data_IF_718676170567
#
_entry.id   IF_718676170567
#
_cell.length_a   1.000
_cell.length_b   1.000
_cell.length_c   1.000
_cell.angle_alpha   90.00
_cell.angle_beta   90.00
_cell.angle_gamma   90.00
#
_symmetry.space_group_name_H-M   'P 1'
#
loop_
_entity.id
_entity.type
_entity.pdbx_description
1 polymer ?
#
# COMPACT_ATOMS: atom_id res chain seq x y z
N UNK A 1 -9.01 5.23 7.22
CA UNK A 1 -9.78 5.55 5.80
C UNK A 1 -10.97 5.94 5.91
N UNK A 2 -11.76 7.21 5.70
CA UNK A 2 -13.09 7.90 5.70
C UNK A 2 -14.31 6.35 4.90
N UNK A 3 -15.25 6.13 5.18
CA UNK A 3 -16.34 5.30 4.69
C UNK A 3 -17.19 5.83 3.46
N UNK A 4 -17.28 5.59 2.48
CA UNK A 4 -17.10 5.70 0.99
C UNK A 4 -16.49 7.03 0.46
N UNK A 5 -15.31 6.74 0.97
CA UNK A 5 -14.69 8.18 -0.15
C UNK A 5 -14.51 7.35 -1.42
N UNK A 6 -14.17 8.62 -2.35
CA UNK A 6 -13.65 8.40 -3.90
C UNK A 6 -12.50 8.41 -4.67
N UNK A 7 -11.58 7.64 -3.84
CA UNK A 7 -10.33 8.07 -3.95
C UNK A 7 -9.96 6.91 -4.81
N UNK A 8 -10.55 5.42 -4.81
CA UNK A 8 -10.00 4.19 -5.42
C UNK A 8 -9.87 4.29 -7.09
N UNK A 9 -9.43 3.88 -7.81
CA UNK A 9 -8.53 4.15 -9.25
C UNK A 9 -10.33 3.78 -10.06
N UNK A 10 -10.80 2.93 -9.42
CA UNK A 10 -12.32 2.44 -10.57
C UNK A 10 -13.16 3.72 -10.40
N UNK A 11 -13.16 4.83 -9.70
CA UNK A 11 -14.11 6.04 -9.47
C UNK A 11 -13.65 6.82 -10.48
N UNK A 12 -12.35 7.07 -11.11
CA UNK A 12 -12.38 7.54 -11.86
C UNK A 12 -13.04 7.13 -13.40
N UNK A 13 -13.26 5.88 -13.42
CA UNK A 13 -13.88 5.61 -14.47
C UNK A 13 -15.72 5.99 -14.41
N UNK A 14 -16.12 6.65 -13.42
CA UNK A 14 -17.05 7.68 -13.63
C UNK A 14 -17.11 9.20 -14.39
N UNK A 15 -15.53 9.61 -14.59
CA UNK A 15 -15.37 10.85 -14.69
C UNK A 15 -15.76 11.49 -16.21
N UNK A 16 -15.95 12.47 -16.27
CA UNK A 16 -15.99 12.81 -17.70
C UNK A 16 -14.84 12.34 -18.51
N UNK A 17 -14.94 12.49 -19.53
CA UNK A 17 -14.30 11.87 -20.81
C UNK A 17 -12.95 10.45 -20.49
N UNK A 18 -13.21 10.10 -19.00
CA UNK A 18 -12.44 9.02 -18.59
C UNK A 18 -13.49 7.97 -18.73
N UNK A 19 -14.40 8.22 -18.27
CA UNK A 19 -15.73 7.29 -18.17
C UNK A 19 -15.77 6.95 -19.87
N UNK A 20 -15.21 7.20 -21.06
CA UNK A 20 -15.38 6.89 -22.49
C UNK A 20 -14.18 5.62 -23.05
N UNK A 21 -13.31 5.59 -22.20
CA UNK A 21 -12.13 5.36 -21.78
C UNK A 21 -12.20 3.44 -21.76
N UNK A 22 -13.73 3.03 -21.35
CA UNK A 22 -14.14 1.98 -21.30
C UNK A 22 -15.34 1.47 -21.84
N UNK A 23 -15.76 0.30 -22.23
CA UNK A 23 -16.54 -0.08 -23.26
C UNK A 23 -18.18 -0.21 -22.63
N UNK A 24 -17.93 -0.15 -20.46
CA UNK A 24 -18.71 -0.56 -19.94
C UNK A 24 -18.74 0.18 -18.36
N UNK A 25 -19.59 0.38 -18.04
CA UNK A 25 -19.76 0.90 -16.57
C UNK A 25 -19.09 0.01 -15.38
N UNK A 26 -18.17 -0.04 -14.70
CA UNK A 26 -17.95 -1.03 -13.99
C UNK A 26 -18.38 -0.39 -12.24
N UNK A 27 -18.80 -1.50 -11.83
CA UNK A 27 -19.07 -1.41 -10.25
C UNK A 27 -18.21 -0.99 -9.59
N UNK A 28 -17.89 -0.36 -8.12
CA UNK A 28 -17.04 -0.13 -7.68
C UNK A 28 -16.30 -1.41 -6.83
N UNK A 29 -17.41 -2.26 -6.09
CA UNK A 29 -17.10 -3.18 -5.73
C UNK A 29 -16.70 -4.73 -6.40
N UNK A 30 -16.45 -4.59 -8.02
CA UNK A 30 -16.31 -5.00 -8.81
C UNK A 30 -14.35 -6.02 -8.39
N UNK A 31 -13.63 -5.46 -7.45
CA UNK A 31 -12.34 -6.09 -7.48
C UNK A 31 -12.61 -7.02 -6.11
N UNK A 32 -13.62 -6.35 -5.25
CA UNK A 32 -14.03 -6.98 -3.91
C UNK A 32 -14.54 -8.50 -4.36
N UNK A 33 -15.84 -8.21 -5.24
CA UNK A 33 -16.21 -9.31 -5.77
C UNK A 33 -15.28 -10.35 -6.62
N UNK A 34 -14.72 -10.35 -7.93
CA UNK A 34 -13.21 -10.73 -7.79
C UNK A 34 -13.01 -11.58 -6.74
N UNK A 35 -12.04 -10.47 -6.15
CA UNK A 35 -11.24 -11.57 -4.74
C UNK A 35 -12.01 -13.01 -3.76
N UNK A 36 -13.38 -12.03 -3.93
CA UNK A 36 -14.15 -13.47 -3.19
C UNK A 36 -14.36 -14.47 -3.58
N UNK A 37 -14.33 -14.71 -5.15
CA UNK A 37 -14.56 -15.66 -6.15
C UNK A 37 -13.33 -16.32 -6.21
N UNK A 38 -11.96 -15.50 -5.76
CA UNK A 38 -10.46 -16.17 -5.88
C UNK A 38 -10.57 -17.71 -5.46
N UNK A 39 -9.88 -18.22 -6.26
CA UNK A 39 -9.72 -19.69 -5.26
C UNK A 39 -8.95 -19.87 -4.52
N UNK A 40 -8.64 -20.81 -3.14
CA UNK A 40 -7.93 -20.61 -1.85
C UNK A 40 -6.58 -20.93 -2.31
N UNK A 41 -5.76 -20.61 -1.13
CA UNK A 41 -4.52 -20.77 -1.56
C UNK A 41 -4.04 -21.96 -1.57
N UNK A 42 -3.14 -22.94 -2.58
CA UNK A 42 -2.58 -23.81 -2.56
C UNK A 42 -1.45 -24.32 -1.69
N UNK A 43 -2.02 -24.75 -0.06
CA UNK A 43 -0.61 -24.48 0.87
C UNK A 43 -0.61 -25.78 0.65
N UNK A 44 1.35 -26.33 0.78
CA UNK A 44 1.61 -27.72 0.92
C UNK A 44 1.00 -28.35 2.33
N UNK A 45 0.22 -29.55 2.03
CA UNK A 45 -0.18 -30.69 3.20
C UNK A 45 0.67 -30.96 3.94
N UNK A 46 2.07 -31.13 3.00
CA UNK A 46 3.01 -32.15 4.47
C UNK A 46 4.52 -30.72 3.88
N UNK A 47 3.81 -29.55 4.56
CA UNK A 47 5.37 -29.18 3.99
C UNK A 47 6.51 -29.28 5.14
N UNK A 48 7.60 -29.06 4.04
CA UNK A 48 9.24 -29.51 4.41
C UNK A 48 10.08 -28.64 4.56
N UNK A 49 10.13 -27.35 5.35
CA UNK A 49 10.72 -26.32 5.43
C UNK A 49 12.42 -26.56 5.39
N UNK A 50 12.75 -25.70 4.64
CA UNK A 50 14.44 -26.08 4.71
C UNK A 50 15.13 -25.41 5.92
N UNK A 51 15.39 -26.49 7.18
CA UNK A 51 16.09 -26.27 8.48
C UNK A 51 17.71 -25.57 8.47
N UNK A 52 18.33 -25.82 6.84
CA UNK A 52 19.83 -24.88 6.82
C UNK A 52 19.65 -23.76 6.14
N UNK A 53 18.71 -23.35 6.03
CA UNK A 53 19.08 -21.84 5.64
C UNK A 53 18.11 -21.11 6.01
N UNK A 54 18.06 -21.35 7.86
CA UNK A 54 17.35 -20.33 9.05
C UNK A 54 17.85 -18.99 9.40
N UNK A 55 19.01 -19.16 9.25
CA UNK A 55 20.11 -18.07 9.70
C UNK A 55 19.94 -16.95 8.60
N UNK A 56 19.99 -17.24 7.23
CA UNK A 56 19.96 -16.34 6.21
C UNK A 56 18.97 -15.78 5.66
N UNK A 57 17.42 -16.53 5.95
CA UNK A 57 16.25 -16.24 6.40
C UNK A 57 16.01 -15.17 7.43
N UNK A 58 16.33 -15.17 8.60
CA UNK A 58 16.02 -14.66 9.90
C UNK A 58 17.20 -13.59 9.54
N UNK A 59 18.36 -13.50 9.22
CA UNK A 59 19.30 -12.01 8.79
C UNK A 59 17.94 -11.31 7.69
N UNK A 60 17.85 -12.10 6.22
CA UNK A 60 16.97 -11.15 5.34
C UNK A 60 16.12 -10.69 5.72
N UNK A 61 15.27 -11.69 6.66
CA UNK A 61 14.03 -10.60 7.77
C UNK A 61 14.33 -9.49 7.90
N UNK A 62 15.34 -9.50 9.29
CA UNK A 62 15.19 -7.76 9.82
C UNK A 62 15.88 -7.25 8.73
N UNK A 63 16.58 -7.73 7.72
CA UNK A 63 17.66 -6.31 7.00
C UNK A 63 16.52 -6.13 5.98
N UNK A 64 15.23 -6.41 5.39
CA UNK A 64 14.43 -6.42 4.26
C UNK A 64 12.88 -6.37 4.52
N UNK A 65 12.79 -7.07 5.63
CA UNK A 65 11.26 -7.17 6.16
C UNK A 65 10.37 -5.55 7.31
N UNK A 66 11.44 -6.18 8.78
CA UNK A 66 11.48 -5.62 10.03
C UNK A 66 11.07 -4.22 9.51
N UNK A 67 11.62 -3.33 8.71
CA UNK A 67 11.85 -1.88 8.36
C UNK A 67 10.15 -1.62 7.44
N UNK A 68 9.15 -3.08 7.62
CA UNK A 68 8.11 -2.53 6.41
C UNK A 68 7.00 -2.87 8.13
N UNK A 69 7.23 -3.99 8.28
CA UNK A 69 6.39 -4.12 9.69
C UNK A 69 7.28 -4.92 11.16
N UNK A 70 7.35 -3.36 11.94
CA UNK A 70 8.58 -3.69 12.88
C UNK A 70 7.78 -4.12 14.61
N UNK A 71 7.34 -5.14 14.01
CA UNK A 71 6.77 -6.09 14.91
C UNK A 71 7.24 -7.16 15.45
N UNK A 72 8.54 -7.04 15.22
CA UNK A 72 9.65 -8.30 15.87
C UNK A 72 11.12 -7.44 16.30
N UNK A 73 11.13 -7.80 17.53
CA UNK A 73 12.44 -7.50 18.21
C UNK A 73 13.32 -8.24 18.23
N UNK A 74 14.21 -7.52 17.70
CA UNK A 74 15.73 -8.46 17.23
C UNK A 74 16.26 -8.95 18.20
N UNK A 75 16.64 -8.45 19.36
CA UNK A 75 17.57 -8.51 20.84
C UNK A 75 16.00 -9.87 21.40
N UNK A 76 15.26 -10.37 21.10
CA UNK A 76 14.10 -11.33 21.89
C UNK A 76 14.27 -12.40 20.76
N UNK A 77 14.75 -12.41 19.31
CA UNK A 77 15.07 -13.10 18.20
C UNK A 77 15.25 -14.81 18.59
N UNK A 78 16.73 -14.63 19.35
CA UNK A 78 17.02 -16.09 19.89
C UNK A 78 16.87 -16.81 20.80
N UNK A 79 16.14 -16.16 21.53
CA UNK A 79 15.00 -16.45 22.44
C UNK A 79 13.86 -17.19 22.08
N UNK A 80 13.00 -16.61 20.74
CA UNK A 80 11.99 -17.08 20.37
C UNK A 80 12.16 -18.19 19.64
N UNK A 81 13.57 -18.02 18.59
CA UNK A 81 13.99 -19.18 18.42
C UNK A 81 14.32 -20.65 18.71
N UNK A 82 14.93 -20.45 20.22
CA UNK A 82 15.24 -21.50 21.19
C UNK A 82 14.23 -22.36 21.34
N UNK A 83 12.86 -21.37 21.72
CA UNK A 83 11.85 -21.85 22.63
C UNK A 83 10.95 -22.85 21.32
N UNK A 84 11.18 -22.77 20.34
CA UNK A 84 10.45 -22.99 18.56
C UNK A 84 11.01 -24.16 18.89
N UNK A 85 12.49 -24.34 19.19
CA UNK A 85 13.40 -25.54 18.47
C UNK A 85 12.85 -26.31 19.82
N UNK A 86 12.80 -26.07 20.73
CA UNK A 86 12.66 -27.24 22.37
C UNK A 86 11.35 -27.83 21.68
N UNK A 87 10.58 -27.55 21.03
CA UNK A 87 8.98 -28.20 21.17
C UNK A 87 8.78 -28.45 19.66
N UNK A 88 10.07 -28.41 18.53
CA UNK A 88 10.19 -28.95 17.49
C UNK A 88 9.44 -28.00 16.35
N UNK A 89 9.11 -26.89 16.52
CA UNK A 89 8.02 -25.99 15.60
C UNK A 89 7.15 -26.54 15.47
N UNK A 90 6.34 -27.75 16.19
CA UNK A 90 4.97 -27.72 15.77
C UNK A 90 3.38 -27.14 16.94
N UNK A 91 4.13 -26.29 17.70
CA UNK A 91 3.10 -25.78 18.61
C UNK A 91 3.59 -24.50 19.48
N UNK A 92 2.39 -23.60 19.82
CA UNK A 92 2.95 -22.84 20.40
C UNK A 92 3.28 -21.07 19.91
N UNK A 93 2.94 -19.93 20.27
CA UNK A 93 2.95 -18.77 19.58
C UNK A 93 4.97 -18.59 18.81
N UNK A 94 5.83 -18.88 19.86
CA UNK A 94 7.02 -18.49 19.21
C UNK A 94 7.26 -19.67 17.83
N UNK A 95 6.51 -21.18 17.65
CA UNK A 95 7.24 -21.41 16.62
C UNK A 95 6.79 -20.78 15.37
N UNK A 96 4.97 -20.24 15.70
CA UNK A 96 4.19 -19.75 14.64
C UNK A 96 4.91 -18.59 13.73
N UNK A 97 5.51 -17.66 14.65
CA UNK A 97 6.73 -16.42 14.88
C UNK A 97 7.76 -16.57 13.58
N UNK A 98 8.45 -17.80 14.50
CA UNK A 98 9.79 -18.07 13.62
C UNK A 98 9.65 -18.61 12.25
N UNK A 99 8.39 -19.39 12.05
CA UNK A 99 7.95 -20.04 10.54
C UNK A 99 7.22 -18.40 9.66
N UNK A 100 7.27 -17.96 10.31
CA UNK A 100 6.72 -16.51 9.54
C UNK A 100 7.61 -15.66 9.33
N UNK A 101 8.13 -15.57 10.37
CA UNK A 101 9.64 -14.68 9.97
C UNK A 101 10.54 -15.17 9.13
N UNK A 102 10.63 -16.95 9.30
CA UNK A 102 11.51 -17.49 7.97
C UNK A 102 10.85 -17.36 6.55
N UNK A 103 9.54 -17.41 6.91
CA UNK A 103 8.45 -17.47 5.12
C UNK A 103 9.13 -15.72 4.75
N UNK A 104 8.75 -14.71 5.57
CA UNK A 104 8.87 -13.52 5.26
C UNK A 104 10.39 -13.11 4.85
N UNK A 105 11.43 -13.81 5.55
CA UNK A 105 12.86 -13.99 5.06
C UNK A 105 13.06 -14.70 4.09
N UNK A 106 12.74 -15.75 3.55
CA UNK A 106 12.77 -15.80 2.17
C UNK A 106 12.07 -15.54 1.18
N UNK A 107 10.82 -14.84 1.13
CA UNK A 107 10.28 -14.19 0.38
C UNK A 107 11.19 -12.76 -0.09
N UNK A 108 11.78 -12.11 1.15
CA UNK A 108 12.39 -10.75 0.73
C UNK A 108 14.25 -11.47 0.26
N UNK A 109 14.68 -12.58 0.64
CA UNK A 109 15.71 -12.80 -0.31
C UNK A 109 15.29 -13.30 -1.84
N UNK A 110 13.87 -13.99 -2.14
CA UNK A 110 13.80 -14.15 -3.28
C UNK A 110 14.00 -12.86 -4.07
N UNK A 111 13.11 -11.89 -3.31
CA UNK A 111 13.04 -10.38 -4.58
C UNK A 111 11.42 -10.75 -4.62
N UNK A 112 11.11 -9.60 -5.83
CA UNK A 112 9.66 -9.81 -5.94
C UNK A 112 9.39 -10.56 -6.19
N UNK A 113 7.66 -11.33 -6.21
CA UNK A 113 7.08 -12.04 -7.02
C UNK A 113 6.66 -12.68 -8.16
N UNK A 114 6.66 -11.16 -8.77
CA UNK A 114 6.32 -10.30 -9.73
C UNK A 114 7.54 -11.10 -11.17
N UNK A 115 8.85 -11.46 -10.26
CA UNK A 115 9.99 -12.34 -11.31
C UNK A 115 10.40 -13.11 -11.19
N UNK A 116 9.62 -14.03 -10.65
CA UNK A 116 9.06 -15.64 -10.37
C UNK A 116 8.50 -15.88 -11.44
N UNK A 117 8.90 -17.40 -12.00
CA UNK A 117 8.09 -17.80 -13.13
C UNK A 117 6.47 -17.79 -12.65
N UNK A 118 5.62 -18.00 -13.38
CA UNK A 118 4.09 -18.05 -13.19
C UNK A 118 3.88 -18.91 -12.57
N UNK A 119 4.38 -20.42 -12.77
CA UNK A 119 4.03 -21.60 -12.16
C UNK A 119 5.23 -22.25 -10.91
N UNK A 120 5.95 -21.07 -10.43
CA UNK A 120 6.66 -21.45 -9.64
C UNK A 120 6.23 -21.17 -8.21
N UNK A 121 6.17 -22.13 -7.38
CA UNK A 121 6.48 -22.26 -5.62
C UNK A 121 6.91 -20.83 -5.02
N UNK A 122 5.74 -19.81 -4.21
CA UNK A 122 6.16 -18.56 -3.72
C UNK A 122 7.20 -18.92 -2.86
N UNK A 123 8.45 -18.24 -2.58
CA UNK A 123 8.99 -18.54 -1.77
C UNK A 123 9.11 -18.30 -0.40
N UNK A 124 9.42 -19.35 0.64
CA UNK A 124 8.99 -19.38 1.69
C UNK A 124 7.39 -19.94 2.64
N UNK A 125 6.96 -20.81 0.93
CA UNK A 125 5.60 -20.92 1.08
C UNK A 125 5.62 -22.17 2.50
N UNK A 126 6.56 -23.12 2.47
CA UNK A 126 6.52 -24.66 3.27
C UNK A 126 6.99 -23.71 4.72
N UNK A 127 7.34 -22.80 5.11
CA UNK A 127 7.15 -22.06 6.40
C UNK A 127 5.78 -21.51 6.80
N UNK A 128 5.57 -20.35 5.75
CA UNK A 128 4.22 -20.04 6.23
C UNK A 128 3.21 -21.38 6.07
N UNK A 129 3.20 -22.41 5.01
CA UNK A 129 2.31 -23.29 5.35
C UNK A 129 1.98 -24.51 6.73
N UNK A 130 4.01 -24.04 7.02
CA UNK A 130 4.23 -24.71 8.64
C UNK A 130 3.28 -23.81 9.76
N UNK A 131 3.69 -22.64 9.56
CA UNK A 131 2.84 -21.38 10.37
C UNK A 131 1.53 -21.50 10.36
N UNK A 132 0.44 -21.74 9.07
CA UNK A 132 -0.78 -21.75 8.84
C UNK A 132 -1.49 -22.86 9.65
N UNK A 133 -0.71 -24.20 10.30
CA UNK A 133 -1.31 -24.75 10.52
C UNK A 133 -1.66 -24.52 12.41
N UNK A 134 -0.72 -23.51 12.68
CA UNK A 134 -0.41 -23.26 14.32
C UNK A 134 -1.25 -21.98 14.19
N UNK A 135 -2.15 -20.94 13.29
CA UNK A 135 -2.81 -20.19 13.42
C UNK A 135 -4.02 -20.27 14.13
N UNK A 136 -5.11 -21.59 13.80
CA UNK A 136 -6.22 -21.78 14.60
C UNK A 136 -6.30 -22.07 15.89
N UNK A 137 -4.95 -22.04 16.66
CA UNK A 137 -4.60 -22.72 17.82
C UNK A 137 -4.13 -21.13 18.56
N UNK A 138 -3.98 -19.92 17.61
CA UNK A 138 -3.80 -18.89 17.95
C UNK A 138 -5.26 -18.35 18.47
N UNK A 139 -5.85 -18.15 16.75
CA UNK A 139 -7.26 -17.73 16.71
C UNK A 139 -8.03 -17.33 17.73
N UNK A 140 -8.05 -18.10 18.76
CA UNK A 140 -9.04 -18.56 19.92
C UNK A 140 -7.72 -17.68 21.47
N UNK A 141 -7.10 -16.97 20.95
CA UNK A 141 -5.85 -16.18 22.02
C UNK A 141 -5.80 -14.90 22.01
N UNK A 142 -6.24 -14.37 23.01
CA UNK A 142 -5.98 -12.39 23.11
C UNK A 142 -4.76 -11.99 23.85
N UNK A 143 -3.50 -12.31 23.64
CA UNK A 143 -2.29 -12.09 23.81
C UNK A 143 -1.80 -11.67 22.86
N UNK A 144 -0.53 -10.90 22.86
CA UNK A 144 0.65 -10.34 21.93
C UNK A 144 1.22 -11.02 20.98
N UNK A 145 1.25 -12.29 21.73
CA UNK A 145 1.97 -12.82 20.41
C UNK A 145 1.20 -13.72 19.51
N UNK A 146 0.19 -13.37 19.76
CA UNK A 146 -1.11 -13.86 18.48
C UNK A 146 -1.47 -13.38 18.12
N UNK A 147 -1.67 -11.92 17.99
CA UNK A 147 -1.69 -10.69 17.29
C UNK A 147 -0.25 -10.35 16.55
N UNK A 148 0.59 -10.42 17.02
CA UNK A 148 1.95 -10.67 16.15
C UNK A 148 2.32 -11.82 15.24
N UNK A 149 1.48 -12.67 15.59
CA UNK A 149 1.41 -14.09 13.66
C UNK A 149 0.58 -13.20 13.53
N UNK A 150 -0.87 -13.22 13.61
CA UNK A 150 -1.91 -12.83 12.71
C UNK A 150 -1.04 -11.34 11.81
N UNK A 151 -0.23 -10.85 12.26
CA UNK A 151 0.38 -9.26 11.33
C UNK A 151 0.95 -10.22 10.57
N UNK A 152 2.38 -10.64 11.41
CA UNK A 152 3.22 -11.44 10.30
C UNK A 152 2.62 -12.50 8.91
N UNK A 153 1.53 -12.91 9.34
CA UNK A 153 0.83 -14.14 8.00
C UNK A 153 0.21 -13.20 7.35
N UNK A 154 -0.60 -12.14 7.41
CA UNK A 154 -1.26 -10.79 6.31
C UNK A 154 -0.15 -10.37 6.31
N UNK A 155 1.52 -10.36 6.22
CA UNK A 155 2.40 -9.59 5.92
C UNK A 155 2.76 -10.82 4.56
N UNK A 156 2.69 -11.85 5.03
CA UNK A 156 3.15 -12.78 3.76
C UNK A 156 1.82 -12.83 2.62
N UNK A 157 0.38 -12.68 3.37
CA UNK A 157 -0.15 -12.67 2.47
C UNK A 157 -0.30 -11.43 1.39
N UNK A 158 0.25 -10.43 1.95
CA UNK A 158 0.37 -9.35 1.05
C UNK A 158 1.48 -9.47 -0.20
N UNK A 159 2.50 -10.58 0.24
CA UNK A 159 3.84 -10.63 -0.99
C UNK A 159 2.71 -11.59 -1.29
N UNK A 160 1.78 -12.81 -1.34
CA UNK A 160 1.75 -13.63 -2.11
C UNK A 160 -0.14 -12.28 -2.86
N UNK A 161 0.05 -11.82 -2.89
CA UNK A 161 -0.95 -10.82 -3.19
C UNK A 161 -2.41 -10.96 -3.19
N UNK A 162 -2.56 -11.51 -1.73
CA UNK A 162 -4.01 -12.36 -1.17
C UNK A 162 -4.56 -11.51 -0.52
N UNK A 163 -4.84 -10.25 -1.09
CA UNK A 163 -5.83 -8.92 -0.35
C UNK A 163 -6.77 -9.22 0.86
N UNK A 164 -7.63 -9.36 0.57
CA UNK A 164 -8.75 -10.57 1.25
C UNK A 164 -8.59 -11.08 2.43
N UNK A 165 -7.60 -12.34 1.93
CA UNK A 165 -6.99 -13.06 3.19
C UNK A 165 -6.25 -12.19 3.76
N UNK A 166 -5.57 -11.69 3.61
CA UNK A 166 -4.66 -10.56 4.44
C UNK A 166 -5.36 -9.52 5.24
N UNK A 167 -6.50 -9.04 4.82
CA UNK A 167 -7.83 -8.35 5.42
C UNK A 167 -8.45 -8.75 6.27
N UNK A 168 -8.33 -10.39 6.20
CA UNK A 168 -9.25 -11.01 7.33
C UNK A 168 -8.24 -11.47 8.70
N UNK A 169 -7.10 -11.41 8.12
CA UNK A 169 -6.02 -11.58 9.28
C UNK A 169 -5.54 -10.41 9.95
N UNK A 170 -5.69 -8.90 9.37
CA UNK A 170 -5.66 -7.39 9.71
C UNK A 170 -6.50 -7.08 10.97
N UNK A 171 -8.04 -8.24 10.53
CA UNK A 171 -9.42 -7.87 11.07
C UNK A 171 -9.69 -8.38 12.58
N UNK A 172 -8.70 -9.78 12.69
CA UNK A 172 -8.44 -10.67 13.68
C UNK A 172 -7.53 -9.86 14.59
N UNK A 173 -6.05 -9.32 14.19
CA UNK A 173 -5.54 -9.06 14.59
C UNK A 173 -6.00 -7.62 15.26
N UNK A 174 -6.62 -6.88 14.65
CA UNK A 174 -7.52 -5.81 15.14
C UNK A 174 -8.55 -5.98 16.77
N UNK A 175 -9.33 -6.88 15.73
CA UNK A 175 -10.06 -7.19 16.95
C UNK A 175 -9.92 -7.47 18.11
N UNK A 176 -8.20 -8.58 18.19
CA UNK A 176 -7.44 -8.85 19.78
C UNK A 176 -6.69 -7.82 20.19
N UNK A 177 -6.59 -6.74 19.56
CA UNK A 177 -5.85 -5.21 20.19
C UNK A 177 -6.92 -4.53 20.99
N UNK A 178 -7.95 -3.99 19.85
CA UNK A 178 -9.44 -3.64 20.49
C UNK A 178 -9.70 -3.76 21.97
N UNK A 179 -9.48 -5.50 22.43
CA UNK A 179 -9.32 -5.89 23.53
C UNK A 179 -8.55 -6.08 24.69
N UNK A 180 -6.83 -5.83 23.93
CA UNK A 180 -6.27 -5.27 24.73
C UNK A 180 -5.75 -4.57 25.33
N UNK A 181 -5.96 -3.35 24.38
CA UNK A 181 -6.13 -2.14 24.28
C UNK A 181 -7.01 -1.27 25.77
N UNK A 182 -8.26 -2.25 25.80
CA UNK A 182 -9.19 -1.64 26.30
C UNK A 182 -9.12 -2.07 27.57
N UNK A 183 -8.06 -3.22 28.27
CA UNK A 183 -7.91 -3.38 29.55
C UNK A 183 -5.94 -3.22 29.55
N UNK A 184 -5.39 -2.16 29.62
CA UNK A 184 -3.83 -1.81 29.56
C UNK A 184 -2.87 -2.26 30.81
N UNK A 185 -3.81 -2.03 31.98
CA UNK A 185 -3.08 -2.69 32.96
C UNK A 185 -2.49 -4.40 32.82
N UNK A 186 -3.48 -4.93 32.35
CA UNK A 186 -2.90 -6.37 31.84
C UNK A 186 -1.64 -6.62 31.10
N UNK A 187 -0.94 -5.58 30.45
CA UNK A 187 -0.61 -5.28 29.29
C UNK A 187 1.15 -5.94 30.30
N UNK A 188 2.25 -6.50 30.19
CA UNK A 188 3.53 -6.54 31.02
C UNK A 188 4.31 -5.34 30.33
N UNK A 189 4.76 -4.10 30.80
CA UNK A 189 5.84 -4.00 31.36
C UNK A 189 6.77 -4.05 29.36
N UNK A 190 7.87 -4.73 29.40
CA UNK A 190 8.51 -5.56 28.59
C UNK A 190 7.48 -5.38 27.25
N UNK A 191 6.50 -5.78 26.91
CA UNK A 191 5.32 -5.89 25.84
C UNK A 191 4.56 -4.53 25.25
N UNK A 192 4.74 -3.67 26.10
CA UNK A 192 4.17 -2.49 25.92
C UNK A 192 4.70 -1.89 24.61
N UNK A 193 5.51 -1.29 24.44
CA UNK A 193 6.50 -0.77 22.68
C UNK A 193 5.71 -2.12 21.62
N UNK A 194 5.90 -3.25 22.06
CA UNK A 194 5.53 -4.41 20.78
C UNK A 194 3.95 -3.77 20.85
N UNK A 195 3.32 -3.76 21.71
CA UNK A 195 1.85 -3.72 21.52
C UNK A 195 1.13 -2.34 20.93
N UNK A 196 2.37 -1.12 20.87
CA UNK A 196 2.19 -0.10 19.87
C UNK A 196 2.59 -0.10 18.55
N UNK A 197 3.84 -0.56 18.69
CA UNK A 197 3.68 -1.32 16.85
C UNK A 197 3.33 -2.01 16.62
N UNK A 198 2.08 -2.81 16.93
CA UNK A 198 1.41 -3.79 16.60
C UNK A 198 0.18 -2.83 16.21
N UNK A 199 -0.40 -2.43 17.20
CA UNK A 199 -1.40 -1.35 16.71
C UNK A 199 -1.14 -0.35 15.72
N UNK A 200 -0.11 0.18 14.88
CA UNK A 200 0.17 0.73 13.78
C UNK A 200 0.66 0.17 12.84
N UNK A 201 1.21 -1.00 12.76
CA UNK A 201 1.16 -1.91 11.53
C UNK A 201 -0.56 -2.39 11.01
N UNK A 202 -1.02 -2.48 12.08
CA UNK A 202 -2.60 -3.32 11.72
C UNK A 202 -3.22 -1.52 11.11
N UNK A 203 -3.17 -0.83 11.90
CA UNK A 203 -3.54 0.70 11.29
C UNK A 203 -3.60 0.63 9.71
N UNK A 204 -2.55 0.66 9.76
CA UNK A 204 -1.66 1.15 8.62
C UNK A 204 -2.11 0.11 7.31
N UNK A 205 -1.97 -1.27 7.74
CA UNK A 205 -2.47 -2.30 6.63
C UNK A 205 -3.88 -1.98 6.54
N UNK A 206 -4.67 -2.08 7.32
CA UNK A 206 -6.53 -1.74 7.11
C UNK A 206 -5.98 -0.36 6.46
N UNK A 207 -5.71 0.56 6.85
CA UNK A 207 -5.92 1.87 5.42
C UNK A 207 -5.86 1.36 4.80
N UNK A 208 -4.67 0.71 4.34
CA UNK A 208 -4.03 0.84 2.80
C UNK A 208 -5.33 -0.07 2.15
N UNK A 209 -5.50 -1.27 2.56
CA UNK A 209 -6.86 -1.79 2.09
C UNK A 209 -8.16 -1.53 2.17
N UNK A 210 -8.46 -0.67 2.80
CA UNK A 210 -9.47 0.41 2.71
C UNK A 210 -9.50 1.43 1.73
N UNK A 211 -8.18 2.07 1.47
CA UNK A 211 -7.69 2.91 0.64
C UNK A 211 -8.34 2.41 -1.08
N UNK A 212 -8.27 1.05 -1.08
CA UNK A 212 -8.70 0.49 -2.85
C UNK A 212 -10.17 -0.47 -2.82
N UNK A 213 -10.31 -0.66 -1.24
CA UNK A 213 -11.23 -1.67 -1.27
C UNK A 213 -12.36 -1.36 -0.43
N UNK A 214 -14.00 -1.45 -0.82
CA UNK A 214 -14.99 -1.41 0.50
C UNK A 214 -15.39 -2.58 0.91
N UNK A 215 -14.27 -2.37 2.38
CA UNK A 215 -14.09 -3.73 2.81
C UNK A 215 -15.21 -3.25 4.38
N UNK A 216 -15.88 -3.99 5.23
CA UNK A 216 -15.69 -3.45 6.38
C UNK A 216 -14.88 -2.97 7.59
N UNK A 217 -14.65 -1.81 8.16
CA UNK A 217 -13.83 -1.47 9.33
C UNK A 217 -14.07 -2.43 10.35
N UNK A 218 -12.84 -2.66 10.93
CA UNK A 218 -12.66 -3.08 11.96
C UNK A 218 -12.96 -2.04 13.14
N UNK A 219 -12.82 -1.19 13.24
CA UNK A 219 -13.01 -0.35 14.27
C UNK A 219 -11.53 0.48 15.01
N UNK A 220 -10.35 -0.61 14.44
CA UNK A 220 -8.87 0.10 14.94
C UNK A 220 -8.64 1.33 15.17
N UNK A 221 -8.83 1.95 13.95
CA UNK A 221 -8.96 3.63 13.75
C UNK A 221 -9.57 4.31 15.32
N UNK A 222 -10.25 4.04 15.70
CA UNK A 222 -11.22 4.71 17.17
C UNK A 222 -9.71 4.76 17.96
N UNK A 223 -8.91 4.32 18.17
CA UNK A 223 -7.70 3.83 19.49
C UNK A 223 -6.57 4.86 18.65
N UNK A 224 -6.57 5.56 17.63
CA UNK A 224 -5.67 6.07 16.82
C UNK A 224 -5.18 7.37 18.09
N UNK A 225 -5.65 8.11 18.93
CA UNK A 225 -5.17 9.34 19.70
C UNK A 225 -5.40 8.97 21.20
N UNK A 226 -5.61 7.29 21.57
CA UNK A 226 -4.75 6.95 22.65
C UNK A 226 -3.57 6.32 22.79
N UNK A 227 -3.07 5.86 21.86
CA UNK A 227 -1.86 5.10 21.16
C UNK A 227 -0.90 5.96 20.71
N UNK A 228 -0.07 6.05 21.73
CA UNK A 228 1.04 6.79 21.48
C UNK A 228 2.00 6.30 20.10
N UNK A 229 2.97 7.45 19.51
CA UNK A 229 4.32 6.36 18.54
C UNK A 229 5.02 5.97 18.90
N UNK A 230 5.59 4.69 18.08
CA UNK A 230 6.46 3.96 18.31
C UNK A 230 7.62 4.30 18.64
N UNK A 231 8.49 3.90 19.93
CA UNK A 231 9.83 4.12 20.17
C UNK A 231 10.49 2.81 20.05
N UNK A 232 11.66 2.95 20.21
CA UNK A 232 12.81 2.15 20.50
C UNK A 232 12.23 1.29 21.88
N UNK A 233 12.71 -0.51 21.50
CA UNK A 233 12.62 -1.44 22.17
C UNK A 233 13.18 -1.03 23.64
N UNK A 234 12.76 -1.00 24.73
CA UNK A 234 13.31 -0.06 26.33
C UNK A 234 14.16 -1.95 26.85
N UNK A 235 14.82 -2.69 26.34
CA UNK A 235 15.21 -3.43 27.01
C UNK A 235 16.38 -3.57 27.01
N UNK A 236 17.47 -2.49 27.01
CA UNK A 236 18.64 -2.48 27.30
C UNK A 236 19.09 -1.19 27.64
N UNK A 237 20.11 -1.04 28.46
CA UNK A 237 20.96 0.30 28.70
C UNK A 237 22.33 -0.26 27.82
N UNK A 238 22.62 0.50 26.38
CA UNK A 238 23.49 0.43 25.61
C UNK A 238 23.14 -0.16 24.59
N UNK A 239 23.90 0.56 23.28
CA UNK A 239 23.57 0.20 21.98
C UNK A 239 22.04 -0.06 21.29
N UNK A 240 21.57 0.69 20.75
CA UNK A 240 20.58 0.84 19.70
C UNK A 240 21.14 0.01 18.42
N UNK A 241 20.29 -0.82 18.03
CA UNK A 241 21.22 -1.73 16.77
C UNK A 241 20.43 -1.02 15.74
N UNK A 242 21.45 -1.41 14.99
CA UNK A 242 20.94 -0.72 13.54
C UNK A 242 19.54 -1.31 13.10
N UNK A 243 19.21 -2.47 13.31
CA UNK A 243 17.92 -3.74 12.49
C UNK A 243 16.85 -2.84 13.99
N UNK A 244 16.78 -1.98 14.43
CA UNK A 244 15.20 -1.03 15.21
C UNK A 244 15.42 0.02 14.61
N UNK A 245 15.76 0.69 13.79
CA UNK A 245 15.50 1.62 13.30
C UNK A 245 14.17 2.27 13.11
N UNK A 246 13.27 2.99 13.12
CA UNK A 246 11.81 3.40 12.92
C UNK A 246 11.82 4.40 12.00
N UNK A 247 12.95 5.01 11.14
CA UNK A 247 12.77 6.26 10.53
C UNK A 247 11.21 6.11 9.46
N UNK A 248 11.61 4.93 8.86
CA UNK A 248 10.81 4.47 7.47
C UNK A 248 8.83 4.32 8.06
N UNK A 249 9.12 3.73 9.41
CA UNK A 249 7.65 3.52 10.09
C UNK A 249 6.85 4.68 10.47
N UNK A 250 7.78 5.47 11.45
CA UNK A 250 7.42 6.64 12.00
C UNK A 250 6.81 7.42 10.32
N UNK A 251 7.49 7.47 9.50
CA UNK A 251 7.36 8.76 8.25
C UNK A 251 6.20 8.24 7.55
N UNK A 252 5.75 6.74 7.61
CA UNK A 252 4.90 6.16 6.73
C UNK A 252 3.30 6.25 7.98
N UNK A 253 3.28 6.51 9.36
CA UNK A 253 2.61 6.58 10.06
C UNK A 253 1.97 8.51 9.93
N UNK A 254 3.45 9.17 10.31
CA UNK A 254 2.95 10.15 9.64
C UNK A 254 2.10 10.79 8.32
N UNK A 255 2.64 10.02 7.16
CA UNK A 255 2.26 10.14 6.02
C UNK A 255 0.58 9.55 5.78
N UNK A 256 0.28 8.90 6.42
CA UNK A 256 -1.32 8.03 6.52
C UNK A 256 -1.94 8.50 6.98
N UNK A 257 -1.79 8.87 8.53
CA UNK A 257 -2.41 10.24 8.80
C UNK A 257 -2.76 11.59 8.32
N UNK A 258 -2.27 11.85 7.16
CA UNK A 258 -2.22 12.63 6.42
C UNK A 258 -3.60 12.94 5.41
N UNK A 259 -2.95 11.23 4.81
CA UNK A 259 -3.54 10.60 3.78
C UNK A 259 -5.46 10.73 3.82
N UNK A 260 -5.43 10.34 5.61
CA UNK A 260 -6.93 9.90 6.10
C UNK A 260 -7.50 11.39 6.08
N UNK A 261 -6.55 11.92 6.39
CA UNK A 261 -7.21 13.30 6.48
C UNK A 261 -7.62 13.87 5.26
N UNK A 262 -6.75 14.07 3.93
CA UNK A 262 -7.17 14.70 3.06
C UNK A 262 -8.29 13.67 2.02
N UNK A 263 -8.52 12.59 2.39
CA UNK A 263 -9.36 11.57 2.09
C UNK A 263 -11.21 11.84 2.65
N UNK A 264 -10.95 12.79 3.81
CA UNK A 264 -11.75 13.03 4.70
C UNK A 264 -12.17 14.54 4.74
N UNK A 265 -11.57 15.30 4.41
CA UNK A 265 -11.60 16.25 3.92
C UNK A 265 -12.44 17.12 2.34
N UNK A 266 -11.52 16.36 1.80
CA UNK A 266 -11.93 16.22 -0.10
C UNK A 266 -12.51 15.75 -0.51
N UNK A 267 -13.06 13.96 -0.24
CA UNK A 267 -13.87 13.64 -0.58
C UNK A 267 -14.99 13.19 0.11
N UNK A 268 -15.02 13.36 1.62
CA UNK A 268 -16.44 12.97 2.24
C UNK A 268 -17.23 14.62 2.47
N UNK A 269 -16.35 15.37 3.19
CA UNK A 269 -16.83 17.08 3.72
C UNK A 269 -16.83 17.91 2.57
N UNK A 270 -16.28 17.66 1.27
CA UNK A 270 -16.25 19.10 0.44
C UNK A 270 -17.14 18.52 -0.54
N UNK A 271 -18.09 18.79 -0.89
CA UNK A 271 -19.07 18.32 -1.60
C UNK A 271 -18.34 18.97 -3.16
N UNK A 272 -18.73 17.96 -4.62
CA UNK A 272 -17.98 18.58 -6.03
C UNK A 272 -18.64 19.74 -6.18
N UNK A 273 -19.90 20.67 -5.29
CA UNK A 273 -20.31 22.04 -5.81
C UNK A 273 -20.16 22.96 -4.81
N UNK A 274 -19.07 22.68 -3.95
CA UNK A 274 -18.55 23.52 -3.44
C UNK A 274 -17.79 24.93 -3.92
N UNK A 275 -17.48 25.87 -3.75
CA UNK A 275 -16.89 27.34 -3.71
C UNK A 275 -15.41 27.01 -4.21
N UNK A 276 -14.59 27.11 -5.22
CA UNK A 276 -13.38 26.77 -6.08
C UNK A 276 -12.64 27.74 -4.90
N UNK A 277 -13.13 28.73 -4.15
CA UNK A 277 -12.18 29.11 -3.19
C UNK A 277 -11.81 28.65 -1.52
N UNK A 278 -13.36 27.41 -1.45
CA UNK A 278 -13.21 26.85 -0.06
C UNK A 278 -12.33 25.73 -0.56
N UNK A 279 -12.39 24.97 -2.09
CA UNK A 279 -11.59 23.92 -1.77
C UNK A 279 -10.09 24.57 -1.90
N UNK A 280 -9.45 25.66 -2.99
CA UNK A 280 -8.50 26.08 -2.84
C UNK A 280 -7.93 26.66 -1.35
N UNK A 281 -8.05 26.69 -0.39
CA UNK A 281 -7.90 27.14 1.22
C UNK A 281 -7.72 25.65 1.43
N UNK A 282 -8.78 24.70 1.45
CA UNK A 282 -8.17 23.13 1.93
C UNK A 282 -7.20 22.61 1.46
N UNK A 283 -7.07 22.65 -0.02
CA UNK A 283 -5.97 22.18 -0.39
C UNK A 283 -4.54 22.91 -0.43
N UNK A 284 -4.65 24.44 -0.49
CA UNK A 284 -3.50 25.11 -0.05
C UNK A 284 -2.78 24.35 1.86
N UNK A 285 -3.38 24.18 2.15
CA UNK A 285 -3.17 23.68 3.45
C UNK A 285 -2.63 22.28 3.86
N UNK A 286 -3.38 21.40 2.63
CA UNK A 286 -3.04 19.89 2.83
C UNK A 286 -1.76 19.52 1.88
N UNK A 287 -1.46 20.65 0.48
CA UNK A 287 0.00 20.67 0.27
C UNK A 287 1.21 21.23 1.45
N UNK A 288 0.55 22.14 1.67
CA UNK A 288 2.02 22.49 2.91
C UNK A 288 1.82 21.56 4.00
N UNK A 289 1.02 21.01 4.72
CA UNK A 289 1.41 19.79 5.65
C UNK A 289 1.80 18.71 5.02
N UNK A 290 1.88 18.07 3.46
CA UNK A 290 2.85 17.34 3.08
C UNK A 290 4.20 17.73 2.65
N UNK A 291 4.05 18.79 2.51
CA UNK A 291 5.31 19.69 1.87
C UNK A 291 6.39 19.76 3.53
N UNK A 292 5.70 20.20 4.74
CA UNK A 292 5.99 20.25 5.66
C UNK A 292 6.51 18.73 6.20
N UNK A 293 5.77 17.20 5.84
CA UNK A 293 6.17 16.50 6.23
C UNK A 293 7.42 15.76 5.28
N UNK A 294 7.64 16.10 4.31
CA UNK A 294 8.56 15.83 3.78
C UNK A 294 10.19 16.73 4.15
N UNK A 295 9.49 17.78 4.25
CA UNK A 295 10.80 18.12 5.09
C UNK A 295 11.57 17.97 6.25
N UNK A 296 10.21 17.39 7.33
CA UNK A 296 10.91 16.81 8.88
C UNK A 296 11.66 15.41 8.02
N UNK A 297 11.94 14.61 7.08
CA UNK A 297 12.36 13.80 6.73
C UNK A 297 13.42 13.43 7.34
N UNK A 298 14.48 12.68 8.38
CA UNK A 298 15.59 12.75 8.08
C UNK A 298 16.26 11.94 7.11
N UNK A 299 17.54 12.25 7.03
CA UNK A 299 18.42 11.70 6.04
C UNK A 299 18.65 10.76 5.02
N UNK A 300 18.65 9.53 5.82
CA UNK A 300 18.39 7.98 5.26
C UNK A 300 17.53 7.93 4.71
N UNK A 301 16.01 8.46 4.87
CA UNK A 301 14.83 8.01 3.93
C UNK A 301 14.72 9.06 3.19
N UNK A 302 14.78 10.24 3.31
CA UNK A 302 14.33 11.89 2.48
C UNK A 302 15.23 11.37 1.24
N UNK A 303 14.17 11.69 -0.04
CA UNK A 303 14.54 11.00 -1.13
C UNK A 303 14.40 12.34 -1.91
N UNK A 304 15.01 12.73 -3.31
CA UNK A 304 14.97 13.56 -4.19
C UNK A 304 13.66 13.79 -4.70
N UNK A 305 13.32 14.90 -5.00
CA UNK A 305 11.94 15.21 -5.28
C UNK A 305 11.94 15.41 -7.03
N UNK A 306 13.14 15.01 -7.95
CA UNK A 306 13.46 15.04 -9.36
C UNK A 306 13.30 12.87 -9.18
N UNK A 307 13.93 12.62 -10.25
CA UNK A 307 14.29 11.20 -10.42
C UNK A 307 15.06 10.81 -9.60
N UNK A 308 14.71 9.77 -8.99
CA UNK A 308 15.00 8.40 -8.35
C UNK A 308 15.91 7.34 -9.17
N UNK A 309 17.26 7.81 -9.01
CA UNK A 309 18.04 6.51 -10.04
C UNK A 309 18.74 5.72 -9.04
N UNK A 310 18.86 5.96 -7.73
CA UNK A 310 19.19 4.50 -6.72
C UNK A 310 19.05 4.88 -5.47
N UNK A 311 17.93 5.20 -5.01
CA UNK A 311 17.07 5.04 -3.68
C UNK A 311 17.54 4.02 -2.28
N UNK A 312 17.29 3.89 -1.31
CA UNK A 312 17.15 2.84 -0.32
C UNK A 312 15.48 2.41 -0.94
N UNK A 313 15.00 0.89 -0.55
CA UNK A 313 13.71 0.75 -0.76
C UNK A 313 12.63 1.75 0.05
N UNK A 314 13.04 2.17 1.11
CA UNK A 314 11.93 3.15 2.08
C UNK A 314 12.03 4.47 1.21
N UNK A 315 13.20 5.06 0.71
CA UNK A 315 13.40 6.46 -0.13
C UNK A 315 12.30 6.17 -1.29
N UNK A 316 12.26 4.75 -1.86
CA UNK A 316 11.27 4.31 -2.94
C UNK A 316 9.79 4.52 -3.00
N UNK A 317 9.75 4.38 -1.45
CA UNK A 317 8.70 3.75 -1.33
C UNK A 317 7.79 5.32 -0.74
N UNK A 318 8.77 5.80 -0.04
CA UNK A 318 7.84 7.34 0.48
C UNK A 318 7.83 8.04 -0.41
N UNK A 319 8.55 7.94 -1.43
CA UNK A 319 8.44 9.12 -2.89
C UNK A 319 7.59 8.10 -3.72
N UNK A 320 7.21 7.27 -3.93
CA UNK A 320 6.01 6.80 -4.48
C UNK A 320 4.35 7.29 -4.07
N UNK A 321 4.35 6.77 -2.37
CA UNK A 321 3.45 7.40 -1.56
C UNK A 321 3.53 8.68 -1.59
N UNK A 322 3.93 9.88 -1.48
CA UNK A 322 4.01 11.25 -1.53
C UNK A 322 3.84 11.74 -2.72
N UNK A 323 4.25 11.22 -4.14
CA UNK A 323 2.82 11.64 -5.58
C UNK A 323 1.89 11.06 -5.46
N UNK A 324 1.26 9.81 -5.07
CA UNK A 324 0.57 9.83 -4.41
C UNK A 324 -0.60 10.66 -4.08
N UNK A 325 -0.11 10.87 -3.05
CA UNK A 325 -0.72 11.73 -2.47
C UNK A 325 -1.17 13.27 -2.32
N UNK A 326 -0.38 13.52 -2.89
CA UNK A 326 -0.37 14.98 -4.04
C UNK A 326 -1.15 14.91 -4.71
N UNK A 327 -1.05 14.13 -5.69
CA UNK A 327 -2.27 13.72 -6.91
C UNK A 327 -3.74 13.46 -6.40
N UNK A 328 -3.59 13.17 -5.05
CA UNK A 328 -5.26 12.86 -4.00
C UNK A 328 -5.77 14.33 -3.78
N UNK A 329 -4.21 15.05 -3.63
CA UNK A 329 -4.78 16.02 -3.13
C UNK A 329 -5.71 17.11 -4.41
N UNK A 330 -4.96 16.81 -5.66
CA UNK A 330 -4.86 18.37 -7.06
C UNK A 330 -5.80 17.59 -7.49
N UNK A 331 -6.44 16.36 -7.41
CA UNK A 331 -6.84 15.77 -8.84
C UNK A 331 -8.70 16.29 -8.60
N UNK A 332 -9.21 17.07 -7.54
CA UNK A 332 -10.56 17.67 -7.76
C UNK A 332 -10.28 18.75 -8.75
N UNK A 333 -9.52 19.37 -9.37
CA UNK A 333 -9.53 20.16 -10.18
C UNK A 333 -9.16 19.72 -11.60
N UNK A 334 -8.61 18.67 -11.62
CA UNK A 334 -8.58 18.05 -13.14
C UNK A 334 -10.05 17.39 -13.08
N UNK A 335 -10.35 17.39 -12.21
CA UNK A 335 -12.34 16.51 -12.14
C UNK A 335 -13.20 18.13 -12.73
N UNK A 336 -13.05 19.19 -11.87
CA UNK A 336 -13.28 20.64 -12.66
C UNK A 336 -13.28 20.84 -14.25
N UNK A 337 -11.99 20.79 -14.33
CA UNK A 337 -11.63 21.03 -15.76
C UNK A 337 -12.59 20.21 -16.67
N UNK A 338 -12.08 18.53 -16.36
CA UNK A 338 -13.29 17.72 -17.16
C UNK A 338 -14.50 17.40 -17.12
N UNK A 339 -14.96 18.41 -16.17
CA UNK A 339 -16.29 18.61 -16.64
C UNK A 339 -17.15 19.85 -17.04
N UNK A 340 -16.10 21.03 -16.75
CA UNK A 340 -16.09 22.07 -17.63
C UNK A 340 -14.72 23.02 -17.94
N UNK A 341 -14.90 22.65 -19.22
CA UNK A 341 -13.19 22.97 -19.70
C UNK A 341 -13.10 24.42 -19.74
N UNK A 342 -14.05 25.60 -19.33
CA UNK A 342 -13.88 26.75 -19.04
C UNK A 342 -13.27 27.23 -16.95
N UNK A 343 -13.67 26.12 -16.79
CA UNK A 343 -12.46 26.14 -15.17
C UNK A 343 -11.36 26.54 -14.99
N UNK A 344 -10.72 26.06 -16.10
CA UNK A 344 -9.02 26.40 -16.35
C UNK A 344 -9.33 27.74 -16.49
N UNK A 345 -9.55 28.70 -16.75
CA UNK A 345 -9.53 30.10 -17.16
C UNK A 345 -9.14 30.72 -15.56
N UNK A 346 -9.64 30.00 -14.80
CA UNK A 346 -9.11 30.45 -13.32
C UNK A 346 -7.76 30.10 -13.19
N UNK A 347 -6.64 31.12 -12.37
CA UNK A 347 -5.46 30.79 -12.58
C UNK A 347 -4.69 29.42 -11.34
N UNK A 348 -5.62 29.89 -10.28
CA UNK A 348 -5.88 29.00 -9.26
C UNK A 348 -6.26 27.43 -9.57
N UNK A 349 -7.34 27.08 -10.65
CA UNK A 349 -7.47 25.91 -10.65
C UNK A 349 -6.20 25.19 -11.82
N UNK A 350 -5.78 26.33 -12.79
CA UNK A 350 -4.87 25.98 -13.72
C UNK A 350 -3.75 25.21 -13.07
N UNK A 351 -3.13 26.18 -12.08
CA UNK A 351 -1.91 25.96 -11.52
C UNK A 351 -2.09 24.93 -10.50
N UNK A 352 -3.68 24.14 -10.22
CA UNK A 352 -3.50 23.34 -9.43
C UNK A 352 -3.82 22.08 -10.06
N UNK A 353 -4.20 22.10 -11.27
CA UNK A 353 -4.48 21.00 -12.41
C UNK A 353 -2.82 20.60 -12.75
N UNK A 354 -2.14 21.78 -13.12
CA UNK A 354 -0.67 21.03 -13.25
C UNK A 354 0.49 20.60 -12.18
N UNK A 355 0.25 20.99 -11.14
CA UNK A 355 0.35 20.55 -10.14
C UNK A 355 0.10 18.79 -10.20
N UNK A 356 -1.00 18.57 -10.46
CA UNK A 356 -1.44 17.14 -10.18
C UNK A 356 -1.49 16.28 -11.29
N UNK A 357 -0.94 16.85 -12.61
CA UNK A 357 -0.26 16.22 -13.51
C UNK A 357 0.96 16.20 -13.55
N UNK A 358 1.95 16.88 -12.68
CA UNK A 358 2.81 16.83 -12.36
C UNK A 358 2.93 15.64 -11.47
N UNK A 359 2.33 15.90 -10.02
CA UNK A 359 2.28 14.47 -9.28
C UNK A 359 2.12 13.38 -10.21
N UNK A 360 1.25 13.25 -11.00
CA UNK A 360 0.86 11.94 -11.78
C UNK A 360 2.47 11.42 -12.43
N UNK A 361 2.45 11.73 -13.37
CA UNK A 361 3.88 11.92 -13.74
C UNK A 361 5.13 11.13 -13.03
N UNK A 362 5.14 12.16 -12.09
CA UNK A 362 6.16 11.86 -11.03
C UNK A 362 6.25 10.33 -10.25
N UNK A 363 4.59 9.74 -10.28
CA UNK A 363 4.72 8.58 -9.63
C UNK A 363 5.10 7.31 -10.48
N UNK A 364 4.26 7.91 -11.80
CA UNK A 364 4.59 6.54 -12.79
C UNK A 364 5.66 6.90 -13.84
N UNK A 365 6.79 8.13 -13.71
CA UNK A 365 8.33 8.08 -14.24
C UNK A 365 8.91 6.19 -14.47
N UNK A 366 9.05 6.11 -13.45
CA UNK A 366 9.88 5.12 -13.09
C UNK A 366 8.55 3.52 -12.60
N UNK A 367 7.90 2.97 -13.65
CA UNK A 367 7.11 1.88 -13.20
C UNK A 367 7.65 0.83 -12.64
N UNK A 368 9.22 0.26 -12.96
CA UNK A 368 9.73 -0.51 -12.09
C UNK A 368 9.84 -0.53 -10.76
N UNK A 369 10.08 0.72 -10.23
CA UNK A 369 10.04 1.26 -8.99
C UNK A 369 9.45 0.96 -8.29
N UNK A 370 8.36 0.70 -8.73
CA UNK A 370 6.78 -0.13 -7.62
C UNK A 370 7.02 -1.50 -6.94
N UNK A 371 7.92 -2.36 -7.63
CA UNK A 371 8.33 -3.46 -7.43
C UNK A 371 9.50 -3.71 -5.77
N UNK A 372 10.16 -2.52 -5.46
CA UNK A 372 10.55 -2.60 -4.26
C UNK A 372 9.78 -2.44 -3.06
N UNK A 373 8.88 -2.19 -3.23
CA UNK A 373 7.59 -2.60 -2.33
C UNK A 373 6.78 -3.89 -2.20
N UNK A 374 7.62 -4.90 -3.20
CA UNK A 374 7.10 -6.06 -3.36
C UNK A 374 6.37 -6.96 -1.82
N UNK A 375 6.74 -6.46 -0.67
CA UNK A 375 6.67 -7.66 0.71
C UNK A 375 4.93 -6.87 0.60
N UNK A 376 4.75 -5.21 0.80
CA UNK A 376 3.60 -4.73 1.52
C UNK A 376 3.03 -4.30 0.58
N UNK A 377 3.49 -3.46 -0.98
CA UNK A 377 2.46 -2.98 -1.26
C UNK A 377 2.29 -3.34 -2.70
N UNK A 378 2.61 -4.09 -3.50
CA UNK A 378 2.74 -4.45 -4.62
C UNK A 378 1.52 -4.45 -5.58
N UNK A 379 0.39 -5.13 -4.71
CA UNK A 379 -0.96 -4.89 -5.20
C UNK A 379 -1.53 -3.46 -5.21
N UNK A 380 -1.31 -2.74 -4.19
CA UNK A 380 -1.92 -1.48 -4.07
C UNK A 380 -1.28 -0.39 -5.21
N UNK A 381 0.51 -0.59 -5.29
CA UNK A 381 1.21 0.00 -5.84
C UNK A 381 0.48 -0.09 -7.44
N UNK A 382 0.10 -1.49 -7.77
CA UNK A 382 -0.47 -1.74 -9.37
C UNK A 382 -1.49 -1.04 -9.14
N UNK A 383 -2.64 -1.04 -8.17
CA UNK A 383 -3.79 -0.10 -8.18
C UNK A 383 -3.83 1.14 -8.50
N UNK A 384 -2.49 1.80 -7.84
CA UNK A 384 -2.33 3.25 -7.65
C UNK A 384 -1.88 3.68 -9.39
N UNK A 385 -0.99 2.65 -9.86
CA UNK A 385 -0.29 2.64 -11.35
C UNK A 385 -1.52 3.25 -12.42
N UNK A 386 -2.59 2.21 -11.90
CA UNK A 386 -4.09 2.23 -12.80
C UNK A 386 -4.74 3.67 -13.06
N UNK A 387 -4.54 4.30 -11.56
CA UNK A 387 -5.40 5.72 -11.03
C UNK A 387 -4.24 6.85 -11.88
N UNK A 388 -3.12 7.11 -11.52
CA UNK A 388 -2.54 7.86 -12.31
C UNK A 388 -2.56 7.82 -13.82
N UNK A 389 -2.34 6.85 -14.25
CA UNK A 389 -2.48 6.27 -15.94
C UNK A 389 -3.87 6.87 -16.30
N UNK A 390 -5.05 6.20 -15.58
CA UNK A 390 -6.23 6.67 -16.09
C UNK A 390 -6.62 8.33 -15.96
N UNK A 391 -5.48 9.01 -15.43
CA UNK A 391 -6.18 10.39 -14.97
C UNK A 391 -5.49 11.23 -16.13
N UNK A 392 -4.07 10.55 -16.41
CA UNK A 392 -3.07 11.12 -17.38
C UNK A 392 -3.91 10.91 -19.07
N UNK A 393 -4.57 9.36 -19.05
CA UNK A 393 -5.25 9.53 -20.42
C UNK A 393 -6.19 10.62 -20.91
N UNK A 394 -7.15 10.70 -19.56
CA UNK A 394 -8.18 11.93 -19.33
C UNK A 394 -8.06 13.08 -19.94
N UNK A 395 -6.62 13.23 -19.09
CA UNK A 395 -5.95 14.58 -18.92
C UNK A 395 -6.03 14.85 -20.46
N UNK A 396 -5.02 14.11 -21.16
CA UNK A 396 -4.83 14.24 -22.78
C UNK A 396 -5.67 14.46 -23.70
N UNK A 397 -6.89 14.14 -23.53
CA UNK A 397 -8.51 14.43 -24.07
C UNK A 397 -9.22 15.11 -24.44
N UNK A 398 -8.98 16.41 -22.83
CA UNK A 398 -8.96 17.66 -22.93
C UNK A 398 -8.09 18.14 -23.54
N UNK A 399 -8.13 19.44 -24.56
CA UNK A 399 -7.14 20.44 -25.00
C UNK A 399 -6.62 21.22 -24.02
N UNK A 400 -6.80 21.23 -23.26
CA UNK A 400 -6.86 22.46 -22.13
C UNK A 400 -6.00 22.01 -21.20
N UNK A 401 -6.41 20.55 -20.50
CA UNK A 401 -5.29 19.89 -19.93
C UNK A 401 -4.34 19.57 -20.21
N UNK A 402 -4.37 19.15 -21.38
CA UNK A 402 -2.84 18.29 -22.59
C UNK A 402 -2.04 19.71 -22.54
N UNK A 403 -2.44 21.22 -23.03
CA UNK A 403 -1.66 21.69 -22.65
C UNK A 403 -0.61 22.37 -21.22
N UNK A 404 -0.89 21.77 -20.14
CA UNK A 404 -0.49 22.08 -19.23
C UNK A 404 0.43 20.18 -18.75
N UNK A 405 0.38 19.43 -19.42
CA UNK A 405 1.50 18.67 -19.75
C UNK A 405 2.80 18.69 -19.95
N UNK A 406 3.80 18.35 -19.27
CA UNK A 406 5.68 18.89 -19.68
C UNK A 406 5.47 18.22 -21.59
N UNK A 407 5.58 18.84 -22.08
CA UNK A 407 6.40 18.69 -23.73
C UNK A 407 6.94 17.75 -24.00
N UNK A 408 7.87 17.40 -23.05
CA UNK A 408 9.41 16.25 -22.84
C UNK A 408 8.88 15.40 -22.59
N UNK A 409 7.83 14.93 -21.85
CA UNK A 409 7.41 13.74 -21.78
C UNK A 409 6.40 12.90 -23.14
N UNK A 410 6.59 11.44 -23.15
CA UNK A 410 6.24 10.72 -24.36
C UNK A 410 4.82 10.20 -23.19
N UNK A 411 3.47 10.39 -23.46
CA UNK A 411 2.41 9.71 -22.59
C UNK A 411 2.34 8.29 -23.13
N UNK A 412 2.45 8.00 -24.32
CA UNK A 412 2.56 6.90 -25.40
C UNK A 412 3.36 5.80 -24.45
N UNK A 413 4.75 6.27 -24.37
CA UNK A 413 5.98 5.27 -23.79
C UNK A 413 5.25 5.16 -22.06
N UNK A 414 5.01 6.21 -21.36
CA UNK A 414 4.48 5.80 -20.10
C UNK A 414 3.01 4.87 -19.77
N UNK A 415 2.52 5.20 -21.01
CA UNK A 415 1.27 4.28 -21.36
C UNK A 415 1.98 2.12 -21.44
N UNK A 416 2.38 2.29 -22.74
CA UNK A 416 3.09 1.26 -22.70
C UNK A 416 4.04 0.53 -21.86
N UNK A 417 4.74 1.34 -21.04
CA UNK A 417 5.30 0.96 -19.63
C UNK A 417 4.52 0.27 -18.31
N UNK A 418 3.51 1.01 -18.31
CA UNK A 418 2.16 0.63 -17.31
C UNK A 418 1.64 -0.53 -17.94
N UNK A 419 0.85 -0.21 -19.11
CA UNK A 419 0.44 -1.92 -19.60
C UNK A 419 1.12 -2.83 -19.67
N UNK A 420 2.70 -2.50 -19.56
CA UNK A 420 3.87 -3.72 -19.95
C UNK A 420 3.67 -4.34 -18.40
N UNK A 421 4.28 -3.41 -17.11
CA UNK A 421 3.74 -4.09 -15.78
C UNK A 421 2.99 -4.92 -15.07
N UNK A 422 1.60 -3.95 -15.75
CA UNK A 422 0.25 -4.68 -14.98
C UNK A 422 -0.09 -5.95 -15.63
N UNK A 423 0.14 -6.52 -16.94
CA UNK A 423 0.40 -7.36 -17.75
C UNK A 423 0.99 -8.63 -16.80
N UNK A 424 2.10 -8.28 -16.68
CA UNK A 424 3.32 -8.66 -15.88
C UNK A 424 2.66 -9.40 -14.56
N UNK A 425 2.02 -8.47 -14.08
CA UNK A 425 1.32 -8.49 -12.78
C UNK A 425 0.12 -9.49 -12.51
N UNK A 426 -0.53 -9.42 -13.99
CA UNK A 426 -2.09 -9.70 -14.18
C UNK A 426 -2.45 -11.32 -13.49
N UNK A 427 -0.91 -12.35 -13.85
CA UNK A 427 -0.98 -13.54 -12.58
C UNK A 427 -1.57 -13.64 -11.67
N UNK A 428 -0.40 -11.88 -10.72
CA UNK A 428 -0.81 -12.72 -9.13
C UNK A 428 -2.21 -12.17 -8.35
N UNK A 429 -3.21 -11.98 -8.98
CA UNK A 429 -4.26 -11.80 -8.41
C UNK A 429 -5.39 -11.22 -9.43
N UNK A 430 -6.50 -11.89 -9.72
CA UNK A 430 -7.71 -11.79 -10.35
C UNK A 430 -8.28 -9.89 -10.56
N UNK A 431 -7.63 -8.83 -9.60
CA UNK A 431 -8.08 -7.62 -9.56
C UNK A 431 -6.70 -6.99 -10.02
N UNK A 432 -5.64 -7.65 -10.82
CA UNK A 432 -4.99 -6.87 -11.30
C UNK A 432 -4.83 -7.39 -12.98
N UNK A 433 -5.14 -8.56 -12.97
CA UNK A 433 -5.96 -9.31 -14.34
C UNK A 433 -6.83 -7.60 -15.40
N UNK A 434 -8.15 -7.60 -14.16
CA UNK A 434 -9.08 -6.66 -14.44
C UNK A 434 -8.06 -5.42 -14.89
N UNK A 435 -7.51 -4.64 -13.89
CA UNK A 435 -7.06 -3.46 -13.90
C UNK A 435 -5.73 -3.38 -14.94
N UNK A 436 -5.00 -4.63 -15.60
CA UNK A 436 -4.47 -4.46 -17.22
C UNK A 436 -5.64 -4.83 -18.00
N UNK A 437 -6.43 -4.55 -18.04
CA UNK A 437 -7.47 -4.76 -19.14
C UNK A 437 -7.97 -3.71 -19.65
N UNK A 438 -8.42 -3.09 -18.08
CA UNK A 438 -9.01 -1.82 -18.13
C UNK A 438 -8.08 -0.77 -19.04
N UNK A 439 -6.85 -0.50 -18.05
CA UNK A 439 -5.79 -0.03 -19.43
C UNK A 439 -5.58 0.30 -20.24
N UNK A 440 -5.50 -1.01 -20.64
CA UNK A 440 -5.27 -1.36 -22.19
C UNK A 440 -5.96 -1.33 -22.94
N UNK A 441 -7.58 -1.08 -22.54
CA UNK A 441 -8.86 -0.90 -23.35
C UNK A 441 -8.79 0.48 -23.73
N UNK A 442 -8.40 1.27 -22.08
CA UNK A 442 -8.19 2.44 -21.96
C UNK A 442 -7.30 3.53 -22.87
N UNK A 443 -6.20 2.50 -23.35
CA UNK A 443 -4.86 2.75 -24.06
C UNK A 443 -5.70 2.92 -25.85
N UNK A 444 -6.46 2.27 -25.84
CA UNK A 444 -7.17 1.74 -26.87
C UNK A 444 -7.29 2.82 -27.43
N UNK A 445 -8.84 3.00 -27.09
CA UNK A 445 -10.38 3.87 -27.26
C UNK A 445 -9.59 5.12 -27.01
N UNK A 446 -8.57 5.65 -26.01
CA UNK A 446 -7.76 7.01 -26.62
C UNK A 446 -7.32 7.29 -27.86
N UNK A 447 -6.92 6.13 -28.40
CA UNK A 447 -6.12 6.20 -30.04
C UNK A 447 -7.37 6.62 -31.01
N UNK A 448 -8.59 5.85 -30.54
CA UNK A 448 -9.40 6.34 -31.39
C UNK A 448 -9.84 7.59 -31.42
N UNK A 449 -9.83 8.49 -30.82
CA UNK A 449 -10.37 9.69 -30.12
C UNK A 449 -9.71 10.47 -30.49
N UNK A 450 -8.48 10.24 -31.06
CA UNK A 450 -7.70 11.53 -31.56
C UNK A 450 -8.06 11.06 -33.02
N UNK A 451 -8.19 9.64 -33.58
CA UNK A 451 -7.89 9.51 -34.92
C UNK A 451 -9.25 10.01 -35.62
N UNK A 452 -10.41 9.87 -34.68
CA UNK A 452 -11.98 10.45 -35.59
C UNK A 452 -11.62 12.12 -35.16
N UNK A 453 -10.96 12.67 -34.28
CA UNK A 453 -10.81 14.11 -34.72
C UNK A 453 -9.82 14.56 -35.95
N UNK A 454 -8.89 13.70 -36.10
CA UNK A 454 -8.17 14.07 -37.32
C UNK A 454 -9.20 13.68 -38.60
N UNK A 455 -10.04 12.78 -38.34
CA UNK A 455 -10.83 12.23 -39.61
C UNK A 455 -11.82 13.78 -40.13
N UNK A 456 -12.54 14.59 -38.72
CA UNK A 456 -13.38 15.61 -39.18
C UNK A 456 -12.88 17.13 -39.23
N UNK A 457 -11.40 16.93 -39.46
CA UNK A 457 -10.86 17.97 -40.10
C UNK A 457 -9.84 17.87 -41.68
#
# INVERSE_FOLDING_TARGET
MPKGHTTPALNLLQWPLIRDLVSQPLDPQVLVEMEMSRPPINLPHFPRPDMVNTAVYASSYFDLVNVWYACVNPNAWSAHYRDATSVGFIQGADSCLVMLVLALGAAAHGGSISRHPHNAEPRGIDYFASAWKLIPNLAIRNDIPAIQCHILAAAYLFYLVRPLEAWNMITIASTKLQLVLGVPDRVPAMHRELLVRLFWDTLLAESDLLAELELPHSGIVNFEDIVGLPGPFSDVEGEYTSKDELWYFLAEIALRRLLNRVSHLLYVKTPTTAPTSKLARVTAELDFQLSQWYEGLPSPIKFPMTTISSGSPGQVCLRLRYFACRTIIFRPYVFAVLSDENAVADSVVRENCRKCLEACLRQIDNVSAHQVGHLPYLWQGALSLVSQTLLVMGATMSPKLAALLPRTISVETIISEVVAELNRLSHLAPSLRLSAEIVQEAGARRKMFFDNQRSQI
#
